data_IF_187711809736
#
_entry.id   IF_187711809736
#
_cell.length_a   1.000
_cell.length_b   1.000
_cell.length_c   1.000
_cell.angle_alpha   90.00
_cell.angle_beta   90.00
_cell.angle_gamma   90.00
#
_symmetry.space_group_name_H-M   'P 1'
#
loop_
_entity.id
_entity.type
_entity.pdbx_description
1 polymer ?
#
# COMPACT_ATOMS: atom_id res chain seq x y z
N UNK A 1 -17.59 -68.33 -42.88
CA UNK A 1 -18.88 -67.31 -42.83
C UNK A 1 -18.36 -66.45 -43.81
N UNK A 2 -18.53 -66.19 -44.77
CA UNK A 2 -19.24 -65.13 -46.03
C UNK A 2 -19.43 -64.00 -45.29
N UNK A 3 -18.78 -62.72 -46.18
CA UNK A 3 -19.67 -61.90 -47.23
C UNK A 3 -20.81 -61.28 -46.33
N UNK A 4 -20.65 -59.59 -46.56
CA UNK A 4 -20.14 -58.78 -47.69
C UNK A 4 -20.57 -57.32 -47.36
N UNK A 5 -19.88 -56.67 -48.32
CA UNK A 5 -20.39 -55.04 -48.87
C UNK A 5 -19.84 -54.14 -47.77
N UNK A 6 -19.05 -53.34 -48.72
CA UNK A 6 -19.05 -52.24 -49.57
C UNK A 6 -19.49 -50.59 -49.56
N UNK A 7 -18.54 -49.53 -49.04
CA UNK A 7 -18.91 -48.46 -49.74
C UNK A 7 -19.91 -47.23 -49.29
N UNK A 8 -19.04 -46.15 -48.68
CA UNK A 8 -19.47 -44.69 -49.07
C UNK A 8 -18.63 -43.37 -48.94
N UNK A 9 -17.80 -43.03 -49.89
CA UNK A 9 -17.53 -41.69 -50.23
C UNK A 9 -18.23 -40.63 -49.34
N UNK A 10 -17.05 -40.01 -48.58
CA UNK A 10 -17.80 -38.77 -48.39
C UNK A 10 -16.75 -37.70 -47.78
N UNK A 11 -15.36 -36.54 -47.60
CA UNK A 11 -15.91 -35.54 -46.78
C UNK A 11 -14.66 -35.68 -46.12
N UNK A 12 -13.24 -35.56 -47.14
CA UNK A 12 -12.13 -34.78 -46.09
C UNK A 12 -12.54 -33.21 -45.75
N UNK A 13 -13.09 -33.21 -44.46
CA UNK A 13 -12.95 -32.33 -44.19
C UNK A 13 -11.81 -31.53 -43.26
N UNK A 14 -11.02 -30.95 -43.95
CA UNK A 14 -10.19 -29.28 -43.72
C UNK A 14 -10.69 -28.81 -42.83
N UNK A 15 -10.91 -29.36 -41.54
CA UNK A 15 -11.07 -28.15 -40.78
C UNK A 15 -9.85 -27.77 -39.62
N UNK A 16 -9.12 -26.79 -40.11
CA UNK A 16 -7.95 -26.18 -39.79
C UNK A 16 -8.07 -26.32 -37.98
N UNK A 17 -7.31 -26.96 -37.21
CA UNK A 17 -7.38 -26.54 -35.79
C UNK A 17 -6.76 -25.46 -35.61
N UNK A 18 -7.26 -24.01 -35.78
CA UNK A 18 -6.66 -22.93 -34.70
C UNK A 18 -6.38 -23.14 -33.15
N UNK A 19 -4.95 -23.55 -33.00
CA UNK A 19 -4.41 -23.85 -32.09
C UNK A 19 -4.20 -22.45 -31.56
N UNK A 20 -5.03 -22.12 -31.05
CA UNK A 20 -4.68 -20.37 -30.66
C UNK A 20 -3.57 -20.46 -29.35
N UNK A 21 -2.90 -20.68 -29.28
CA UNK A 21 -1.11 -20.25 -28.55
C UNK A 21 -1.61 -18.78 -27.98
N UNK A 22 -2.28 -18.86 -26.76
CA UNK A 22 -1.90 -18.05 -26.17
C UNK A 22 -0.78 -17.89 -25.37
N UNK A 23 0.22 -17.04 -26.10
CA UNK A 23 1.22 -16.84 -25.57
C UNK A 23 1.14 -16.30 -24.35
N UNK A 24 1.24 -16.07 -23.48
CA UNK A 24 1.50 -15.85 -21.67
C UNK A 24 2.59 -14.63 -21.99
N UNK A 25 1.95 -13.36 -21.99
CA UNK A 25 2.55 -12.34 -21.65
C UNK A 25 3.22 -12.00 -20.44
N UNK A 26 4.80 -12.32 -20.17
CA UNK A 26 5.19 -12.73 -18.93
C UNK A 26 5.34 -11.20 -18.97
N UNK A 27 5.04 -10.73 -17.85
CA UNK A 27 4.97 -9.50 -17.29
C UNK A 27 6.20 -9.00 -16.67
N UNK A 28 7.33 -8.44 -17.17
CA UNK A 28 8.26 -7.87 -16.85
C UNK A 28 8.35 -7.50 -15.19
N UNK A 29 9.08 -8.51 -14.33
CA UNK A 29 9.01 -7.63 -12.95
C UNK A 29 10.30 -6.31 -12.80
N UNK A 30 9.67 -5.79 -11.76
CA UNK A 30 10.24 -4.35 -11.63
C UNK A 30 11.90 -5.25 -11.30
N UNK A 31 12.57 -4.03 -11.84
CA UNK A 31 14.70 -4.47 -11.77
C UNK A 31 14.94 -3.65 -10.13
N UNK A 32 15.98 -3.92 -9.58
CA UNK A 32 16.43 -3.39 -8.52
C UNK A 32 16.56 -2.02 -8.28
N UNK A 33 17.38 -1.25 -9.35
CA UNK A 33 16.77 0.17 -9.42
C UNK A 33 15.95 0.84 -9.31
N UNK A 34 14.82 -0.19 -10.12
CA UNK A 34 13.17 0.85 -9.90
C UNK A 34 12.80 0.19 -8.34
N UNK A 35 13.15 -0.72 -8.27
CA UNK A 35 12.79 -1.46 -6.35
C UNK A 35 13.64 0.20 -5.39
N UNK A 36 15.10 0.55 -5.65
CA UNK A 36 15.61 1.44 -4.95
C UNK A 36 15.00 2.59 -4.79
N UNK A 37 14.70 3.17 -6.05
CA UNK A 37 13.82 4.27 -6.50
C UNK A 37 12.94 4.37 -5.78
N UNK A 38 11.68 3.53 -5.47
CA UNK A 38 10.40 3.30 -4.87
C UNK A 38 10.91 3.71 -3.18
N UNK A 39 11.93 3.13 -2.76
CA UNK A 39 12.40 2.93 -1.32
C UNK A 39 12.81 4.64 -1.26
N UNK A 40 13.37 5.25 -2.21
CA UNK A 40 13.82 6.77 -1.90
C UNK A 40 12.36 7.55 -2.28
N UNK A 41 11.96 7.43 -3.18
CA UNK A 41 10.54 7.84 -2.73
C UNK A 41 9.82 7.78 -1.86
N UNK A 42 9.81 6.91 -1.36
CA UNK A 42 9.09 6.39 0.20
C UNK A 42 9.85 7.20 1.47
N UNK A 43 11.17 7.21 1.12
CA UNK A 43 11.85 7.96 2.44
C UNK A 43 11.75 9.64 2.32
N UNK A 44 11.80 10.28 0.85
CA UNK A 44 11.65 11.70 0.54
C UNK A 44 9.82 12.11 1.13
N UNK A 45 8.98 11.14 1.02
CA UNK A 45 7.94 11.60 1.40
C UNK A 45 7.92 11.52 3.35
N UNK A 46 8.34 10.25 3.61
CA UNK A 46 8.84 10.34 5.52
C UNK A 46 9.93 11.10 5.98
N UNK A 47 10.67 12.15 5.33
CA UNK A 47 11.14 13.17 5.68
C UNK A 47 10.31 14.35 6.28
N UNK A 48 9.36 14.91 5.00
CA UNK A 48 8.57 15.61 5.33
C UNK A 48 7.48 15.42 5.93
N UNK A 49 7.28 13.96 6.85
CA UNK A 49 6.26 14.48 7.71
C UNK A 49 7.00 14.43 9.37
N UNK A 50 6.21 15.09 9.63
CA UNK A 50 6.82 15.10 11.12
C UNK A 50 6.88 13.92 12.19
N UNK A 51 8.13 13.47 13.05
CA UNK A 51 8.61 12.52 13.66
C UNK A 51 7.02 12.20 14.74
N UNK A 52 6.13 11.80 14.25
CA UNK A 52 5.38 11.04 15.75
C UNK A 52 6.18 10.21 16.51
N UNK A 53 6.02 9.79 17.78
CA UNK A 53 6.20 9.12 19.06
C UNK A 53 6.34 7.75 18.07
N UNK A 54 6.84 7.02 17.92
CA UNK A 54 6.87 5.35 17.51
C UNK A 54 7.48 5.31 16.40
N UNK A 55 7.76 6.28 15.61
CA UNK A 55 8.06 5.87 14.01
C UNK A 55 9.63 6.09 13.92
N UNK A 56 10.57 5.01 13.51
CA UNK A 56 11.74 5.20 13.49
C UNK A 56 12.46 5.38 11.96
N UNK A 57 13.97 5.87 11.58
CA UNK A 57 14.42 6.19 10.45
C UNK A 57 13.91 7.37 9.51
N UNK A 58 14.48 7.49 8.50
CA UNK A 58 13.86 8.80 7.96
C UNK A 58 12.33 7.90 6.79
N UNK A 59 12.05 6.90 6.84
CA UNK A 59 10.97 5.77 5.99
C UNK A 59 9.91 5.34 7.20
N UNK A 60 10.24 5.87 8.41
CA UNK A 60 8.58 6.43 9.34
C UNK A 60 8.13 4.83 9.39
N UNK A 61 9.70 3.85 9.89
CA UNK A 61 8.47 2.32 10.25
C UNK A 61 8.48 2.34 11.74
N UNK A 62 6.95 1.83 11.77
CA UNK A 62 6.43 1.25 13.36
C UNK A 62 7.64 0.36 13.94
N UNK A 63 7.69 0.66 15.49
CA UNK A 63 8.42 0.02 15.80
C UNK A 63 8.72 -1.64 16.29
N UNK A 64 6.86 -2.02 16.08
CA UNK A 64 7.06 -3.12 16.11
C UNK A 64 7.30 -4.41 14.91
N UNK A 65 7.32 -3.55 13.44
CA UNK A 65 7.67 -4.11 12.24
C UNK A 65 9.16 -4.09 12.42
N UNK A 66 10.29 -3.63 13.11
CA UNK A 66 11.39 -3.46 12.78
C UNK A 66 12.03 -5.20 13.55
N UNK A 67 11.88 -6.09 14.70
CA UNK A 67 12.66 -6.97 14.45
C UNK A 67 11.77 -7.97 13.51
N UNK A 68 10.22 -8.00 13.17
CA UNK A 68 10.41 -8.76 12.12
C UNK A 68 10.64 -9.15 11.11
N UNK A 69 11.52 -7.54 10.80
CA UNK A 69 11.69 -7.46 9.04
C UNK A 69 13.37 -7.43 8.84
N UNK A 70 13.50 -7.18 10.31
CA UNK A 70 15.32 -7.10 10.12
C UNK A 70 15.35 -8.78 10.38
N UNK A 71 15.20 -9.59 10.88
CA UNK A 71 14.76 -11.21 10.66
C UNK A 71 14.64 -11.86 10.04
N UNK A 72 14.04 -11.39 8.95
CA UNK A 72 13.47 -11.84 7.53
C UNK A 72 14.34 -11.48 6.95
N UNK A 73 15.22 -10.02 6.54
CA UNK A 73 15.74 -9.53 6.03
C UNK A 73 17.78 -9.95 6.16
N UNK A 74 18.17 -10.22 7.51
CA UNK A 74 19.08 -9.98 7.99
C UNK A 74 19.68 -11.22 8.83
N UNK A 75 18.42 -12.64 9.00
CA UNK A 75 18.68 -13.45 9.79
C UNK A 75 18.62 -12.48 11.42
N UNK A 76 18.60 -11.80 11.70
CA UNK A 76 18.44 -11.48 13.39
C UNK A 76 17.15 -10.58 13.56
N UNK A 77 16.97 -9.99 14.81
CA UNK A 77 16.13 -9.42 14.97
C UNK A 77 16.84 -7.75 15.59
N UNK A 78 16.65 -6.56 15.03
CA UNK A 78 17.13 -5.51 15.64
C UNK A 78 16.49 -4.98 16.78
N UNK A 79 16.36 -3.79 17.61
CA UNK A 79 15.71 -3.06 18.12
C UNK A 79 15.62 -1.88 17.37
N UNK A 80 14.23 -0.87 17.66
CA UNK A 80 14.08 -0.06 16.88
C UNK A 80 14.94 0.97 17.08
N UNK A 81 15.97 1.45 18.36
CA UNK A 81 17.27 2.05 18.16
C UNK A 81 18.27 1.91 17.28
N UNK A 82 19.00 0.81 17.20
CA UNK A 82 19.51 -0.05 16.56
C UNK A 82 19.18 -0.15 15.24
N UNK A 83 18.10 0.33 14.93
CA UNK A 83 17.71 0.71 13.24
C UNK A 83 17.60 2.06 12.86
N UNK A 84 16.61 2.58 14.10
CA UNK A 84 17.45 3.99 13.59
C UNK A 84 18.78 4.38 13.44
N UNK A 85 19.50 3.70 14.51
CA UNK A 85 21.04 4.86 14.54
C UNK A 85 21.82 4.36 13.61
N UNK A 86 21.66 3.28 12.65
CA UNK A 86 22.27 2.87 10.88
C UNK A 86 21.39 3.49 9.90
N UNK A 87 21.37 4.60 9.16
CA UNK A 87 20.42 4.88 8.41
C UNK A 87 20.89 3.85 6.71
N UNK A 88 22.11 3.51 6.80
CA UNK A 88 22.39 2.77 5.78
C UNK A 88 21.91 1.51 6.15
N UNK A 89 21.76 0.41 7.52
CA UNK A 89 20.80 -0.40 7.41
C UNK A 89 19.27 -0.73 7.29
N UNK A 90 19.28 0.72 7.95
CA UNK A 90 17.60 0.92 7.85
C UNK A 90 17.27 0.87 6.32
N UNK A 91 17.68 1.56 5.37
CA UNK A 91 17.44 1.26 4.16
C UNK A 91 17.86 -0.17 3.42
N UNK A 92 18.82 -0.83 3.82
CA UNK A 92 18.85 -2.18 3.66
C UNK A 92 17.76 -3.05 3.77
N UNK A 93 17.14 -3.14 5.01
CA UNK A 93 16.25 -3.75 5.29
C UNK A 93 14.97 -3.04 4.86
N UNK A 94 14.97 -2.11 4.73
CA UNK A 94 13.21 -1.37 3.77
C UNK A 94 13.45 -2.02 2.76
N UNK A 95 14.84 -1.71 2.10
CA UNK A 95 14.89 -2.07 0.08
C UNK A 95 14.33 -3.33 0.24
N UNK A 96 15.01 -4.93 0.99
CA UNK A 96 14.47 -6.24 1.15
C UNK A 96 12.82 -6.47 1.08
N UNK A 97 12.38 -5.55 2.50
CA UNK A 97 10.46 -5.60 2.47
C UNK A 97 10.32 -5.04 1.11
N UNK A 98 10.44 -3.85 0.57
CA UNK A 98 10.04 -3.76 -0.81
C UNK A 98 9.85 -4.44 -1.94
N UNK A 99 11.36 -4.91 -2.14
CA UNK A 99 11.46 -6.13 -3.45
C UNK A 99 10.61 -7.07 -3.33
N UNK A 100 9.89 -7.58 -1.94
CA UNK A 100 8.69 -8.57 -1.74
C UNK A 100 7.75 -8.20 -2.34
N UNK A 101 7.26 -6.90 -1.71
CA UNK A 101 6.03 -6.59 -1.96
C UNK A 101 5.93 -5.91 -3.34
N UNK A 102 7.06 -5.54 -3.99
CA UNK A 102 6.99 -5.22 -5.46
C UNK A 102 6.91 -5.77 -6.36
N UNK A 103 7.12 -7.39 -6.24
CA UNK A 103 7.52 -8.70 -6.75
C UNK A 103 6.07 -8.60 -6.75
N UNK A 104 5.17 -9.05 -5.90
CA UNK A 104 3.45 -9.28 -5.68
C UNK A 104 2.72 -7.77 -6.76
N UNK A 105 3.37 -7.06 -6.54
CA UNK A 105 2.48 -5.92 -6.96
C UNK A 105 2.38 -5.63 -8.32
N UNK A 106 3.60 -6.02 -8.78
CA UNK A 106 4.20 -5.44 -10.36
C UNK A 106 3.27 -7.16 -11.23
N UNK A 107 3.13 -8.41 -10.39
CA UNK A 107 2.12 -9.14 -10.82
C UNK A 107 0.34 -8.42 -11.00
N UNK A 108 0.34 -7.88 -9.79
CA UNK A 108 -1.36 -7.66 -9.61
C UNK A 108 -1.26 -6.00 -10.58
N UNK A 109 -0.38 -5.62 -10.76
CA UNK A 109 -0.69 -4.76 -11.70
C UNK A 109 -0.32 -4.81 -13.03
N UNK A 110 -0.06 -6.05 -13.98
CA UNK A 110 0.03 -6.40 -14.94
C UNK A 110 1.18 -5.63 -15.56
N UNK A 111 2.67 -5.75 -14.50
CA UNK A 111 3.53 -4.83 -15.29
C UNK A 111 3.24 -3.67 -15.18
N UNK A 112 2.10 -2.73 -15.23
CA UNK A 112 1.61 -1.36 -15.07
C UNK A 112 2.76 -0.73 -14.05
N UNK A 113 4.12 -0.65 -14.06
CA UNK A 113 4.85 0.51 -13.13
C UNK A 113 4.24 1.40 -11.85
N UNK A 114 3.65 2.17 -13.06
CA UNK A 114 3.10 3.77 -12.18
C UNK A 114 2.02 2.93 -11.45
N UNK A 115 0.79 2.01 -11.74
CA UNK A 115 0.24 1.05 -10.79
C UNK A 115 0.89 0.56 -9.35
N UNK A 116 2.43 -0.20 -10.23
CA UNK A 116 2.38 -0.98 -8.84
C UNK A 116 3.13 0.23 -7.90
N UNK A 117 4.12 1.22 -8.43
CA UNK A 117 4.44 2.44 -7.36
C UNK A 117 3.45 2.67 -6.15
N UNK A 118 1.90 2.99 -7.30
CA UNK A 118 1.04 3.48 -6.29
C UNK A 118 0.45 2.15 -5.11
N UNK A 119 0.39 0.89 -5.43
CA UNK A 119 -0.06 0.26 -5.11
C UNK A 119 1.03 -0.81 -3.68
N UNK A 120 2.35 -0.24 -3.88
CA UNK A 120 3.30 -0.29 -3.11
C UNK A 120 3.57 1.10 -1.94
N UNK A 121 3.09 2.01 -2.53
CA UNK A 121 2.73 3.06 -1.52
C UNK A 121 1.99 2.96 -0.57
N UNK A 122 0.93 2.11 -1.02
CA UNK A 122 -0.83 2.47 -0.66
C UNK A 122 -0.26 0.98 0.98
N UNK A 123 0.11 -0.07 0.22
CA UNK A 123 0.68 -1.12 0.93
C UNK A 123 1.87 -0.26 1.91
N UNK A 124 2.77 0.87 2.32
CA UNK A 124 3.03 0.79 2.85
C UNK A 124 2.50 2.12 4.20
N UNK A 125 1.54 3.07 3.69
CA UNK A 125 0.70 3.61 4.50
C UNK A 125 -0.15 2.82 5.16
N UNK A 126 -0.90 1.68 4.43
CA UNK A 126 -2.38 1.47 5.06
C UNK A 126 -2.05 -0.42 5.74
N UNK A 127 -1.00 -0.92 4.87
CA UNK A 127 -1.18 -2.19 4.80
C UNK A 127 -1.92 -2.96 3.87
N UNK A 128 -2.16 -2.23 2.96
CA UNK A 128 -3.95 -2.88 1.94
C UNK A 128 -3.15 -1.93 0.64
N UNK A 129 -2.65 -2.81 -0.31
CA UNK A 129 -2.15 -2.05 -1.79
C UNK A 129 -3.00 -1.44 -2.81
N UNK A 130 -4.66 -2.40 -2.37
CA UNK A 130 -5.77 -1.98 -3.17
C UNK A 130 -6.52 -0.65 -2.58
N UNK A 131 -6.01 0.09 -1.60
CA UNK A 131 -6.04 1.28 -1.60
C UNK A 131 -5.60 2.56 -1.94
N UNK A 132 -5.01 2.33 -3.04
CA UNK A 132 -3.78 3.29 -3.77
C UNK A 132 -4.55 4.24 -4.65
N UNK A 133 -5.86 4.37 -4.89
CA UNK A 133 -6.76 5.63 -5.46
C UNK A 133 -7.86 5.66 -4.40
N UNK A 134 -7.88 5.35 -3.45
CA UNK A 134 -8.88 5.66 -1.83
C UNK A 134 -9.22 7.05 -1.83
N UNK A 135 -9.94 7.66 -1.33
CA UNK A 135 -9.98 8.99 -0.78
C UNK A 135 -9.04 8.57 0.54
N UNK A 136 -7.89 9.83 1.19
CA UNK A 136 -7.20 9.49 2.35
C UNK A 136 -6.23 8.83 1.97
N UNK A 137 -5.68 7.97 1.04
CA UNK A 137 -4.44 7.16 0.74
C UNK A 137 -4.07 7.79 -0.81
N UNK A 138 -4.34 7.81 -1.56
CA UNK A 138 -4.54 8.59 -3.40
C UNK A 138 -3.27 9.74 -3.36
N UNK A 139 -3.33 10.63 -2.15
CA UNK A 139 -2.65 11.74 -2.23
C UNK A 139 -1.37 11.67 -1.95
N UNK A 140 -1.09 10.95 -1.11
CA UNK A 140 0.16 9.54 -0.46
C UNK A 140 0.95 9.05 -1.50
N UNK A 141 -0.08 8.35 -2.19
CA UNK A 141 0.48 7.36 -3.41
C UNK A 141 0.78 7.96 -4.63
N UNK A 142 0.30 9.28 -4.96
CA UNK A 142 0.29 10.33 -5.93
C UNK A 142 1.19 11.47 -5.92
N UNK A 143 1.84 11.37 -4.86
CA UNK A 143 3.05 12.15 -4.19
C UNK A 143 4.49 11.16 -4.55
N UNK A 144 4.65 9.68 -3.63
CA UNK A 144 5.38 8.90 -3.87
C UNK A 144 5.57 8.70 -5.47
N UNK A 145 4.73 8.33 -6.14
CA UNK A 145 4.53 8.43 -7.73
C UNK A 145 5.65 9.00 -8.46
N UNK A 146 4.82 10.49 -8.17
CA UNK A 146 6.06 11.72 -8.47
C UNK A 146 6.88 11.77 -8.26
N UNK A 147 8.01 11.78 -7.09
CA UNK A 147 8.93 11.50 -6.65
C UNK A 147 9.44 10.68 -7.38
N UNK A 148 9.45 9.23 -7.48
CA UNK A 148 9.57 8.00 -8.59
C UNK A 148 9.81 8.74 -9.90
N UNK A 149 8.52 9.33 -10.54
CA UNK A 149 8.88 9.39 -11.95
C UNK A 149 10.36 10.84 -11.78
N UNK A 150 10.36 11.76 -11.01
CA UNK A 150 11.13 12.63 -11.10
C UNK A 150 12.28 12.16 -11.36
N UNK A 151 12.75 10.89 -10.46
CA UNK A 151 14.43 10.40 -10.32
C UNK A 151 14.16 8.97 -11.61
N UNK A 152 13.64 9.37 -12.46
CA UNK A 152 13.84 8.78 -13.59
C UNK A 152 13.93 9.43 -14.95
N UNK A 153 13.95 10.66 -14.93
CA UNK A 153 14.13 11.67 -15.87
C UNK A 153 15.26 12.33 -15.54
N UNK A 154 16.22 12.19 -14.27
CA UNK A 154 17.60 12.66 -13.65
C UNK A 154 18.01 11.57 -14.91
N UNK A 155 18.89 11.34 -15.68
CA UNK A 155 20.12 10.09 -16.11
C UNK A 155 20.98 10.03 -15.32
N UNK A 156 21.67 8.87 -15.46
CA UNK A 156 22.51 8.22 -13.96
C UNK A 156 23.81 9.24 -14.29
N UNK A 157 23.82 10.45 -14.84
CA UNK A 157 25.28 10.82 -14.58
C UNK A 157 25.79 11.73 -13.30
N UNK A 158 25.04 11.75 -12.80
CA UNK A 158 25.23 12.33 -11.41
C UNK A 158 25.70 11.86 -10.00
N UNK A 159 25.98 11.04 -10.51
CA UNK A 159 26.38 10.21 -8.85
C UNK A 159 27.44 9.22 -9.18
N UNK A 160 29.30 9.69 -9.04
CA UNK A 160 30.10 9.49 -8.62
C UNK A 160 30.03 9.20 -7.21
N UNK A 161 30.77 8.25 -6.31
CA UNK A 161 30.56 8.13 -4.39
C UNK A 161 31.65 9.27 -4.30
N UNK A 162 31.22 10.02 -3.85
CA UNK A 162 32.60 11.02 -2.68
C UNK A 162 31.62 11.21 -1.43
N UNK A 163 32.23 10.40 -0.68
CA UNK A 163 33.69 10.95 -0.34
C UNK A 163 33.32 12.21 0.95
N UNK A 164 33.76 12.30 2.12
CA UNK A 164 33.58 13.10 3.12
C UNK A 164 34.05 14.19 2.89
N UNK A 165 33.38 15.67 3.04
CA UNK A 165 34.47 16.74 3.35
C UNK A 165 33.17 17.73 3.76
N UNK A 166 33.33 17.79 4.99
CA UNK A 166 32.83 19.76 5.65
C UNK A 166 33.45 20.66 5.08
N UNK A 167 32.89 21.59 4.61
CA UNK A 167 32.93 23.08 5.55
C UNK A 167 31.76 23.77 5.77
N UNK A 168 31.95 24.77 6.61
CA UNK A 168 31.08 25.82 7.32
C UNK A 168 31.20 27.15 6.37
N UNK A 169 30.03 27.92 6.54
CA UNK A 169 30.55 29.20 6.50
C UNK A 169 28.77 30.15 5.26
N UNK A 170 28.63 30.79 6.16
CA UNK A 170 27.40 31.99 6.62
C UNK A 170 27.74 32.79 5.35
N UNK A 171 26.15 32.97 4.82
CA UNK A 171 26.61 34.57 4.36
C UNK A 171 24.67 34.66 4.41
N UNK A 172 24.12 36.00 4.82
CA UNK A 172 22.67 36.70 4.58
C UNK A 172 23.24 38.02 4.41
N UNK A 173 22.59 38.53 3.03
CA UNK A 173 21.24 39.60 3.60
C UNK A 173 20.19 39.25 2.63
N UNK A 174 19.29 39.87 3.36
CA UNK A 174 18.15 41.01 3.11
C UNK A 174 17.64 41.04 1.92
N UNK A 175 16.67 42.04 1.49
CA UNK A 175 15.13 42.26 1.70
C UNK A 175 14.29 42.19 0.71
N UNK A 176 13.14 42.24 1.46
CA UNK A 176 11.81 42.82 0.73
C UNK A 176 10.96 42.83 -0.74
N UNK A 177 9.72 42.28 -0.44
CA UNK A 177 8.74 42.47 0.41
C UNK A 177 7.40 42.45 -0.64
N UNK A 178 6.11 42.37 0.78
CA UNK A 178 4.84 42.72 0.04
C UNK A 178 4.10 41.27 -0.64
N UNK A 179 3.20 40.64 -0.14
CA UNK A 179 2.42 41.37 1.13
C UNK A 179 1.06 41.74 -0.22
N UNK A 180 -0.10 41.42 -0.04
CA UNK A 180 -1.33 40.58 0.73
C UNK A 180 -2.70 40.94 0.22
N UNK A 181 -3.58 40.52 -0.44
CA UNK A 181 -5.39 40.48 0.13
C UNK A 181 -5.77 39.56 -0.56
N UNK A 182 -6.90 38.69 0.26
CA UNK A 182 -7.53 38.87 1.10
C UNK A 182 -8.77 39.34 0.56
N UNK A 183 -10.11 39.38 -0.19
CA UNK A 183 -11.26 39.27 0.12
C UNK A 183 -12.08 37.74 -0.52
N UNK A 184 -13.39 37.26 -0.06
CA UNK A 184 -14.13 37.34 0.77
C UNK A 184 -14.95 35.96 0.57
N UNK A 185 -15.45 35.86 2.13
CA UNK A 185 -16.71 35.34 2.81
C UNK A 185 -17.49 34.74 1.33
N UNK A 186 -18.37 33.24 1.33
CA UNK A 186 -19.30 32.76 2.46
C UNK A 186 -19.46 31.63 2.82
N UNK A 187 -19.78 30.91 3.84
CA UNK A 187 -20.60 29.11 3.89
C UNK A 187 -20.34 28.12 3.59
N UNK A 188 -19.46 27.51 4.54
CA UNK A 188 -19.74 26.56 4.25
C UNK A 188 -19.08 25.59 5.81
N UNK A 189 -19.37 25.86 7.15
CA UNK A 189 -19.16 25.18 8.43
C UNK A 189 -20.18 23.69 8.48
N UNK A 190 -19.79 22.53 7.46
CA UNK A 190 -20.46 21.35 7.57
C UNK A 190 -19.37 20.18 7.28
N UNK A 191 -19.29 19.68 8.40
CA UNK A 191 -18.18 18.43 8.62
C UNK A 191 -16.78 18.85 7.95
N UNK A 192 -15.85 18.92 8.84
CA UNK A 192 -14.57 18.83 8.45
C UNK A 192 -14.37 17.11 9.51
N UNK A 193 -14.42 16.30 8.66
CA UNK A 193 -14.04 14.60 8.38
C UNK A 193 -12.88 14.87 9.06
N UNK A 194 -12.56 14.15 10.65
CA UNK A 194 -11.22 13.86 11.48
C UNK A 194 -10.72 12.28 10.66
N UNK A 195 -9.08 12.29 11.27
CA UNK A 195 -8.96 11.03 10.67
C UNK A 195 -9.20 10.02 11.60
N UNK A 196 -10.25 10.32 12.95
CA UNK A 196 -11.14 9.35 13.11
C UNK A 196 -12.67 9.08 12.51
N UNK A 197 -13.56 9.94 11.83
CA UNK A 197 -14.07 9.61 11.17
C UNK A 197 -14.55 9.26 9.57
N UNK A 198 -13.13 9.55 9.27
CA UNK A 198 -12.90 8.49 7.90
C UNK A 198 -11.92 7.17 8.41
N UNK A 199 -11.61 6.75 9.49
CA UNK A 199 -11.11 5.77 9.52
C UNK A 199 -12.20 4.71 10.32
N UNK A 200 -13.43 5.25 10.77
CA UNK A 200 -14.49 4.41 11.28
C UNK A 200 -15.39 4.02 9.50
N UNK A 201 -15.80 5.39 8.95
CA UNK A 201 -15.94 5.24 7.55
C UNK A 201 -15.54 4.29 6.87
N UNK A 202 -13.97 3.99 6.82
CA UNK A 202 -13.29 2.93 6.04
C UNK A 202 -13.62 1.17 6.50
N UNK A 203 -13.49 1.21 7.77
CA UNK A 203 -13.96 0.16 8.73
C UNK A 203 -15.45 -0.66 8.35
N UNK A 204 -16.40 0.99 8.19
CA UNK A 204 -17.76 0.36 7.89
C UNK A 204 -17.74 -0.04 6.62
N UNK A 205 -17.19 0.15 5.67
CA UNK A 205 -17.11 -0.29 4.59
C UNK A 205 -16.76 -1.50 4.04
N UNK A 206 -15.27 -1.50 4.45
CA UNK A 206 -14.34 -2.86 4.80
C UNK A 206 -15.49 -4.15 5.38
N UNK A 207 -16.42 -3.97 6.45
CA UNK A 207 -16.93 -4.49 6.87
C UNK A 207 -18.13 -5.30 6.07
N UNK A 208 -19.21 -3.82 5.73
CA UNK A 208 -19.53 -4.72 4.43
C UNK A 208 -19.66 -5.40 3.22
N UNK A 209 -18.13 -5.62 2.39
CA UNK A 209 -17.28 -6.05 1.90
C UNK A 209 -17.30 -7.27 2.56
N UNK A 210 -17.33 -8.25 3.41
CA UNK A 210 -17.09 -8.85 4.18
C UNK A 210 -15.51 -8.94 4.16
N UNK A 211 -14.66 -7.93 4.25
CA UNK A 211 -13.46 -7.73 4.60
C UNK A 211 -13.06 -7.23 5.77
N UNK A 212 -13.39 -8.45 6.45
CA UNK A 212 -13.41 -7.97 8.20
C UNK A 212 -11.79 -7.67 8.54
N UNK A 213 -11.34 -8.39 8.20
CA UNK A 213 -9.54 -7.83 7.76
C UNK A 213 -9.12 -6.81 8.20
N UNK A 214 -9.63 -6.41 6.62
CA UNK A 214 -9.22 -4.65 6.44
C UNK A 214 -10.15 -3.49 7.50
N UNK A 215 -11.37 -4.26 8.09
CA UNK A 215 -12.11 -3.27 8.70
C UNK A 215 -11.50 -3.14 10.05
N UNK A 216 -11.16 -4.56 10.73
CA UNK A 216 -10.65 -4.56 11.93
C UNK A 216 -9.43 -3.63 11.90
N UNK A 217 -8.17 -3.37 11.10
CA UNK A 217 -7.28 -2.71 11.02
C UNK A 217 -7.61 -1.08 11.31
N UNK A 218 -8.85 -0.64 10.53
CA UNK A 218 -9.19 0.61 10.46
C UNK A 218 -9.96 0.76 11.71
N UNK A 219 -10.76 -0.12 12.47
CA UNK A 219 -11.28 0.36 13.58
C UNK A 219 -10.34 0.21 14.56
N UNK A 220 -8.79 0.24 15.09
CA UNK A 220 -7.98 -0.16 15.41
C UNK A 220 -7.25 1.09 15.56
N UNK A 221 -7.42 2.11 13.70
CA UNK A 221 -6.52 3.35 13.63
C UNK A 221 -7.44 4.09 14.05
N UNK A 222 -8.32 4.08 14.31
CA UNK A 222 -9.79 5.00 14.54
C UNK A 222 -9.85 5.53 16.40
N UNK A 223 -9.58 3.39 17.51
CA UNK A 223 -9.33 3.73 18.29
C UNK A 223 -7.79 4.42 19.02
N UNK A 224 -6.60 4.48 18.19
CA UNK A 224 -5.32 5.15 18.24
C UNK A 224 -5.85 6.57 17.86
N UNK A 225 -6.61 7.40 17.05
CA UNK A 225 -7.42 8.44 17.04
C UNK A 225 -7.86 9.03 18.39
N UNK A 226 -8.94 7.96 18.60
CA UNK A 226 -9.75 8.18 19.88
C UNK A 226 -9.71 7.20 21.12
N UNK A 227 -8.66 7.17 22.50
CA UNK A 227 -8.53 6.38 23.19
C UNK A 227 -9.56 6.12 23.63
N UNK A 228 -10.39 4.96 23.97
CA UNK A 228 -11.24 4.62 24.82
C UNK A 228 -13.25 4.97 24.23
N UNK A 229 -13.17 5.43 23.21
CA UNK A 229 -14.02 5.28 21.77
C UNK A 229 -14.77 4.06 21.83
N UNK A 230 -16.47 4.46 22.49
CA UNK A 230 -17.15 3.23 22.57
C UNK A 230 -17.24 2.47 21.21
N UNK A 231 -17.67 3.19 19.92
CA UNK A 231 -17.77 2.89 18.51
C UNK A 231 -16.99 2.29 18.16
N UNK A 232 -15.53 2.47 17.79
CA UNK A 232 -14.16 1.78 17.76
C UNK A 232 -14.22 0.50 18.26
N UNK A 233 -14.56 0.38 19.65
CA UNK A 233 -14.01 -0.69 20.42
C UNK A 233 -15.44 -1.72 20.07
N UNK A 234 -16.68 -1.60 20.24
CA UNK A 234 -17.75 -2.04 19.54
C UNK A 234 -17.35 -2.38 17.90
N UNK A 235 -16.89 -2.04 16.95
CA UNK A 235 -16.58 -2.09 15.72
C UNK A 235 -15.64 -2.88 15.36
N UNK A 236 -14.62 -3.29 16.26
CA UNK A 236 -13.47 -4.19 16.49
C UNK A 236 -14.04 -5.47 17.06
N UNK A 237 -14.87 -5.61 17.94
CA UNK A 237 -15.27 -6.73 19.03
C UNK A 237 -16.13 -7.53 17.91
N UNK A 238 -17.14 -6.53 17.10
CA UNK A 238 -18.34 -7.11 16.16
C UNK A 238 -17.52 -7.94 14.98
N UNK A 239 -16.32 -7.17 14.44
CA UNK A 239 -15.31 -7.98 13.30
C UNK A 239 -14.66 -9.27 13.71
N UNK A 240 -14.08 -8.84 14.92
CA UNK A 240 -13.40 -10.08 15.67
C UNK A 240 -14.36 -11.45 15.89
N UNK A 241 -15.48 -11.08 16.11
CA UNK A 241 -16.41 -12.13 16.01
C UNK A 241 -16.97 -13.10 14.66
N UNK A 242 -17.36 -12.17 13.68
CA UNK A 242 -17.06 -12.52 12.60
C UNK A 242 -15.57 -13.64 11.33
N UNK A 243 -14.33 -12.77 12.17
CA UNK A 243 -13.48 -13.64 12.02
C UNK A 243 -13.01 -15.15 12.32
N UNK A 244 -13.91 -15.17 13.93
CA UNK A 244 -14.15 -16.01 14.88
C UNK A 244 -14.83 -17.37 14.07
N UNK A 245 -16.28 -16.64 13.79
CA UNK A 245 -16.76 -17.59 12.54
C UNK A 245 -16.44 -18.10 11.18
N UNK A 246 -15.76 -16.99 10.95
CA UNK A 246 -15.39 -18.05 9.64
C UNK A 246 -14.02 -19.10 9.53
N UNK A 247 -13.93 -18.95 11.10
CA UNK A 247 -12.59 -20.37 10.88
C UNK A 247 -12.94 -21.24 11.66
N UNK A 248 -14.76 -21.30 11.76
CA UNK A 248 -15.43 -22.80 12.28
C UNK A 248 -16.05 -23.22 11.15
N UNK A 249 -16.13 -22.57 9.96
CA UNK A 249 -17.26 -23.09 9.27
C UNK A 249 -16.38 -24.13 7.53
N UNK A 250 -16.27 -25.38 7.66
CA UNK A 250 -15.80 -26.13 6.60
C UNK A 250 -17.96 -26.72 6.96
N UNK A 251 -18.56 -25.98 6.75
CA UNK A 251 -19.59 -26.69 6.40
C UNK A 251 -21.02 -25.44 6.03
N UNK A 252 -21.64 -26.15 5.05
CA UNK A 252 -22.96 -25.23 4.85
C UNK A 252 -23.56 -24.41 5.59
N UNK A 253 -23.88 -23.18 5.73
CA UNK A 253 -24.73 -22.31 6.47
C UNK A 253 -25.67 -21.63 5.69
N UNK A 254 -26.93 -21.08 5.73
CA UNK A 254 -27.66 -20.23 5.10
C UNK A 254 -27.34 -18.93 5.02
N UNK A 255 -27.64 -18.05 4.43
CA UNK A 255 -27.53 -16.38 4.28
C UNK A 255 -27.93 -15.86 5.74
N UNK A 256 -28.96 -16.41 6.39
CA UNK A 256 -29.93 -15.85 7.45
C UNK A 256 -29.64 -15.59 8.71
N UNK A 257 -28.35 -16.66 9.43
CA UNK A 257 -27.76 -16.41 10.42
C UNK A 257 -26.65 -15.27 10.59
N UNK A 258 -26.39 -14.59 9.37
CA UNK A 258 -25.89 -13.29 9.53
C UNK A 258 -26.26 -12.36 10.57
N UNK A 259 -25.02 -12.03 11.85
CA UNK A 259 -26.02 -10.95 12.62
C UNK A 259 -25.59 -9.55 11.71
N UNK A 260 -27.01 -8.56 11.90
CA UNK A 260 -26.91 -7.17 10.98
C UNK A 260 -25.52 -6.26 11.08
N UNK A 261 -25.45 -6.13 10.20
CA UNK A 261 -24.20 -4.91 9.83
C UNK A 261 -24.23 -3.77 10.88
N UNK A 262 -23.11 -2.94 11.56
CA UNK A 262 -23.79 -1.76 12.41
C UNK A 262 -23.71 -1.13 11.53
N UNK A 263 -24.40 -0.31 12.07
CA UNK A 263 -24.99 0.75 11.18
C UNK A 263 -24.22 2.15 11.67
N UNK A 264 -23.33 2.95 10.41
CA UNK A 264 -22.93 4.03 10.96
C UNK A 264 -23.68 5.37 11.53
N UNK A 265 -22.89 5.82 12.94
CA UNK A 265 -23.41 7.16 13.57
C UNK A 265 -24.08 8.11 12.81
N UNK A 266 -25.28 8.21 12.76
CA UNK A 266 -26.02 9.05 12.09
C UNK A 266 -25.29 10.77 12.62
N UNK A 267 -25.06 11.76 11.60
CA UNK A 267 -24.70 12.75 11.95
C UNK A 267 -25.43 13.92 12.73
#
# INVERSE_FOLDING_TARGET
>A
MRSQFLGIVGGVALGLSLSGGFSGIATAAMTEGQVARVVESLRQVGVQSPKSDGLYSDWRVKAANIPIWSKSCLGKPLTPQQFNDSPATARNIVNCVIKDVATTENQQANGDEALTVRRIAAWWMTGDSGLYNSPGTATYTNQVLSLYQQAQDKPANAAKPTGNTKPTGNTKPTDSGSSSSADKTVKATAGRSTAYDRYMQVGYTATQKRNHRTALLFFRRALDERPNDTYAIQAIKNVEAYLAQGKGSTGTSSPSDNPPSPEPPKP
#
